data_IF_505690361467
#
_entry.id   IF_505690361467
#
_cell.length_a   1.000
_cell.length_b   1.000
_cell.length_c   1.000
_cell.angle_alpha   90.00
_cell.angle_beta   90.00
_cell.angle_gamma   90.00
#
_symmetry.space_group_name_H-M   'P 1'
#
loop_
_entity.id
_entity.type
_entity.pdbx_description
1 polymer ?
#
# COMPACT_ATOMS: atom_id res chain seq x y z
N UNK A 1 -16.87 5.72 -15.14
CA UNK A 1 -16.29 3.51 -14.97
C UNK A 1 -18.25 3.46 -14.67
N UNK A 2 -18.28 2.27 -15.66
CA UNK A 2 -19.59 1.82 -15.71
C UNK A 2 -19.53 0.61 -13.96
N UNK A 3 -20.82 0.54 -13.67
CA UNK A 3 -20.96 -0.72 -12.74
C UNK A 3 -20.36 -1.98 -13.17
N UNK A 4 -19.37 -2.26 -12.49
CA UNK A 4 -18.74 -3.88 -12.79
C UNK A 4 -19.57 -5.09 -13.09
N UNK A 5 -19.35 -5.94 -13.25
CA UNK A 5 -19.85 -7.13 -13.75
C UNK A 5 -19.82 -8.05 -11.92
N UNK A 6 -20.80 -8.99 -11.97
CA UNK A 6 -20.77 -9.76 -10.61
C UNK A 6 -19.66 -10.43 -10.58
N UNK A 7 -19.14 -11.34 -11.51
CA UNK A 7 -17.87 -11.72 -11.69
C UNK A 7 -16.51 -11.64 -11.47
N UNK A 8 -16.39 -10.23 -12.08
CA UNK A 8 -15.34 -9.14 -11.41
C UNK A 8 -15.40 -8.77 -9.77
N UNK A 9 -16.74 -8.60 -9.85
CA UNK A 9 -16.99 -8.48 -8.08
C UNK A 9 -15.80 -9.41 -7.36
N UNK A 10 -17.06 -10.33 -7.91
CA UNK A 10 -17.01 -11.53 -6.72
C UNK A 10 -14.82 -11.88 -6.87
N UNK A 11 -14.62 -11.68 -7.74
CA UNK A 11 -13.09 -12.99 -8.14
C UNK A 11 -12.34 -11.23 -7.04
N UNK A 12 -12.76 -9.68 -7.14
CA UNK A 12 -12.07 -9.24 -6.54
C UNK A 12 -12.02 -9.19 -5.41
N UNK A 13 -13.52 -9.80 -4.37
CA UNK A 13 -13.65 -9.95 -3.09
C UNK A 13 -13.24 -11.08 -2.76
N UNK A 14 -12.70 -12.21 -3.51
CA UNK A 14 -11.86 -13.51 -2.84
C UNK A 14 -10.64 -13.07 -2.72
N UNK A 15 -9.96 -12.42 -3.93
CA UNK A 15 -9.06 -11.91 -4.67
C UNK A 15 -8.57 -10.69 -2.93
N UNK A 16 -9.19 -10.02 -2.42
CA UNK A 16 -8.58 -8.77 -1.37
C UNK A 16 -8.69 -9.38 -0.41
N UNK A 17 -9.75 -11.08 0.01
CA UNK A 17 -9.62 -11.40 1.32
C UNK A 17 -8.57 -12.34 1.52
N UNK A 18 -8.08 -13.11 0.53
CA UNK A 18 -7.09 -13.74 0.76
C UNK A 18 -5.40 -12.92 0.43
N UNK A 19 -5.46 -11.78 -0.29
CA UNK A 19 -4.63 -10.80 0.48
C UNK A 19 -4.28 -10.59 0.98
N UNK A 20 -5.59 -9.95 2.21
CA UNK A 20 -5.27 -9.23 3.57
C UNK A 20 -4.44 -9.94 4.38
N UNK A 21 -4.74 -11.23 4.30
CA UNK A 21 -4.59 -12.49 5.40
C UNK A 21 -2.97 -12.43 5.14
N UNK A 22 -2.65 -13.24 3.51
CA UNK A 22 -1.26 -13.26 3.27
C UNK A 22 -0.45 -12.05 3.26
N UNK A 23 -0.66 -10.96 3.28
CA UNK A 23 0.33 -9.97 3.55
C UNK A 23 -0.16 -9.30 5.21
N UNK A 24 -1.04 -9.70 6.30
CA UNK A 24 -1.12 -9.85 7.35
C UNK A 24 -1.83 -8.27 7.92
N UNK A 25 -2.58 -7.95 6.73
CA UNK A 25 -3.37 -6.67 6.91
C UNK A 25 -4.49 -6.70 6.99
N UNK A 26 -5.57 -5.89 7.31
CA UNK A 26 -6.88 -5.77 6.80
C UNK A 26 -7.48 -4.93 6.02
N UNK A 27 -9.00 -5.05 5.86
CA UNK A 27 -9.47 -4.26 4.41
C UNK A 27 -9.89 -2.96 5.55
N UNK A 28 -9.66 -2.02 4.69
CA UNK A 28 -10.16 -0.54 5.91
C UNK A 28 -11.51 -0.73 6.57
N UNK A 29 -11.31 -0.37 7.99
CA UNK A 29 -12.66 -0.52 8.82
C UNK A 29 -13.58 0.47 8.28
N UNK A 30 -13.10 1.30 7.55
CA UNK A 30 -13.94 2.30 7.06
C UNK A 30 -15.18 1.10 5.78
N UNK A 31 -16.37 0.34 5.29
CA UNK A 31 -16.35 -0.20 4.45
C UNK A 31 -16.68 0.58 3.08
N UNK A 32 -16.99 1.81 2.92
CA UNK A 32 -16.83 2.24 1.70
C UNK A 32 -15.60 2.71 1.19
N UNK A 33 -14.95 3.00 1.69
CA UNK A 33 -13.62 2.97 1.07
C UNK A 33 -13.00 1.66 0.33
N UNK A 34 -12.98 0.26 1.47
CA UNK A 34 -13.02 -0.95 0.83
C UNK A 34 -13.64 -0.72 -0.54
N UNK A 35 -15.65 -0.86 -0.81
CA UNK A 35 -16.50 -0.94 -1.53
C UNK A 35 -16.04 -0.21 -2.59
N UNK A 36 -15.44 1.46 -2.58
CA UNK A 36 -15.12 2.37 -3.76
C UNK A 36 -13.69 1.48 -4.28
N UNK A 37 -13.12 1.02 -3.37
CA UNK A 37 -12.00 0.53 -4.45
C UNK A 37 -12.36 -0.73 -4.99
N UNK A 38 -12.64 -1.80 -4.31
CA UNK A 38 -12.81 -3.10 -5.02
C UNK A 38 -13.61 -3.06 -6.06
N UNK A 39 -14.68 -2.08 -6.28
CA UNK A 39 -15.57 -1.94 -7.80
C UNK A 39 -14.60 -1.20 -8.34
N UNK A 40 -13.49 -0.18 -8.47
CA UNK A 40 -12.64 0.08 -9.51
C UNK A 40 -11.95 -1.12 -9.83
N UNK A 41 -11.23 -1.63 -8.74
CA UNK A 41 -10.54 -2.98 -9.12
C UNK A 41 -10.97 -3.86 -10.18
N UNK A 42 -12.33 -3.97 -9.98
CA UNK A 42 -13.51 -5.27 -10.81
C UNK A 42 -13.78 -4.41 -11.82
N UNK A 43 -14.50 -3.07 -12.31
CA UNK A 43 -14.70 -2.50 -13.23
C UNK A 43 -12.87 -2.05 -14.44
N UNK A 44 -12.10 -1.99 -13.63
CA UNK A 44 -10.62 -1.83 -14.35
C UNK A 44 -10.60 -3.93 -14.69
N UNK A 45 -10.75 -4.83 -14.07
CA UNK A 45 -10.72 -5.93 -15.13
C UNK A 45 -11.45 -6.03 -15.86
N UNK A 46 -13.28 -5.78 -15.89
CA UNK A 46 -13.60 -5.58 -17.19
C UNK A 46 -13.56 -4.43 -18.07
N UNK A 47 -12.86 -3.67 -18.47
CA UNK A 47 -12.19 -2.73 -18.90
C UNK A 47 -10.73 -3.34 -19.56
N UNK A 48 -9.91 -3.51 -18.50
CA UNK A 48 -8.63 -3.97 -18.92
C UNK A 48 -8.05 -5.50 -19.06
N UNK A 49 -8.77 -6.19 -18.59
CA UNK A 49 -9.02 -7.65 -18.19
C UNK A 49 -7.87 -8.22 -17.31
N UNK A 50 -7.42 -6.79 -16.14
CA UNK A 50 -6.88 -6.84 -14.86
C UNK A 50 -6.76 -5.80 -13.95
N UNK A 51 -6.58 -5.64 -12.76
CA UNK A 51 -7.01 -5.12 -11.39
C UNK A 51 -6.23 -4.10 -11.45
N UNK A 52 -6.22 -3.03 -12.50
CA UNK A 52 -5.13 -1.62 -12.81
C UNK A 52 -5.57 -1.04 -10.90
N UNK A 53 -4.74 -0.66 -9.89
CA UNK A 53 -4.78 0.48 -9.33
C UNK A 53 -5.78 1.31 -9.58
N UNK A 54 -7.03 1.71 -8.81
CA UNK A 54 -8.00 3.08 -9.00
C UNK A 54 -7.54 3.87 -8.42
N UNK A 55 -7.23 4.47 -7.51
CA UNK A 55 -6.66 5.58 -6.96
C UNK A 55 -5.69 6.29 -7.28
N UNK A 56 -4.98 5.85 -8.37
CA UNK A 56 -4.08 6.68 -9.46
C UNK A 56 -4.84 7.14 -11.25
N UNK A 57 -4.05 8.24 -11.26
CA UNK A 57 -4.57 8.91 -12.57
C UNK A 57 -3.77 8.32 -13.60
N UNK A 58 -4.40 7.39 -14.76
CA UNK A 58 -3.77 7.11 -15.63
C UNK A 58 -3.87 7.86 -16.85
N UNK A 59 -2.76 8.64 -18.04
CA UNK A 59 -3.39 9.25 -18.90
C UNK A 59 -3.74 8.40 -20.42
N UNK A 60 -3.09 6.91 -20.15
CA UNK A 60 -3.37 5.74 -20.81
C UNK A 60 -3.69 4.53 -19.90
N UNK A 61 -4.46 4.27 -19.55
CA UNK A 61 -4.66 3.09 -18.76
C UNK A 61 -4.50 1.28 -19.73
N UNK A 62 -4.56 1.30 -20.86
CA UNK A 62 -4.41 0.10 -21.75
C UNK A 62 -2.60 0.17 -21.45
N UNK A 63 -1.99 1.42 -22.30
CA UNK A 63 -0.47 1.16 -21.73
C UNK A 63 0.09 0.71 -20.81
N UNK A 64 -0.64 1.51 -19.56
CA UNK A 64 -0.25 1.10 -18.28
C UNK A 64 -0.39 -0.18 -17.80
N UNK A 65 -2.06 -0.95 -18.05
CA UNK A 65 -2.22 -2.04 -17.68
C UNK A 65 -1.45 -3.36 -18.75
N UNK A 66 -0.09 -3.13 -19.44
CA UNK A 66 0.66 -3.77 -20.10
C UNK A 66 1.64 -4.40 -19.07
N UNK A 67 2.41 -2.93 -17.78
CA UNK A 67 2.83 -2.81 -17.19
C UNK A 67 2.72 -3.86 -15.74
N UNK A 68 3.06 -4.01 -14.63
CA UNK A 68 3.06 -4.77 -13.50
C UNK A 68 3.04 -3.54 -12.34
N UNK A 69 3.28 -2.77 -12.77
CA UNK A 69 3.48 -1.81 -11.56
C UNK A 69 2.49 -1.08 -10.33
N UNK A 70 1.31 -1.17 -11.15
CA UNK A 70 -0.13 -0.83 -10.84
C UNK A 70 -0.59 -1.97 -10.65
N UNK A 71 -0.57 -3.30 -10.95
CA UNK A 71 -1.36 -4.30 -10.62
C UNK A 71 -1.81 -4.64 -9.32
N UNK A 72 -3.28 -4.44 -8.90
CA UNK A 72 -3.34 -4.75 -7.45
C UNK A 72 -2.78 -6.15 -7.10
N UNK A 73 -1.85 -6.58 -6.20
CA UNK A 73 -1.53 -5.46 -4.95
C UNK A 73 0.12 -5.31 -5.91
N UNK A 74 0.01 -3.43 -6.05
CA UNK A 74 1.08 -2.82 -6.13
C UNK A 74 2.53 -2.61 -6.43
N UNK A 75 3.06 -2.47 -6.68
CA UNK A 75 5.10 -2.80 -6.47
C UNK A 75 5.05 -1.88 -5.14
N UNK A 76 4.43 -0.58 -4.66
CA UNK A 76 4.94 -0.23 -3.43
C UNK A 76 3.92 -1.14 -1.98
N UNK A 77 2.82 -1.68 -2.66
CA UNK A 77 2.21 -2.86 -1.33
C UNK A 77 3.42 -3.85 -1.28
N UNK A 78 3.94 -4.60 -2.62
CA UNK A 78 5.00 -5.37 -2.61
C UNK A 78 6.47 -5.46 -1.97
N UNK A 79 6.72 -4.04 -2.24
CA UNK A 79 7.60 -3.53 -2.12
C UNK A 79 7.92 -3.15 -0.10
N UNK A 80 6.69 -1.89 0.02
CA UNK A 80 7.00 -1.54 1.15
C UNK A 80 5.87 -1.45 2.31
N UNK A 81 4.93 -2.71 2.20
CA UNK A 81 3.78 -2.88 2.34
C UNK A 81 2.78 -1.69 2.24
N UNK A 82 3.05 -0.79 1.60
CA UNK A 82 1.92 0.53 1.54
C UNK A 82 0.86 0.43 1.00
N UNK A 83 -0.29 0.69 1.43
CA UNK A 83 -1.31 0.88 -0.21
C UNK A 83 -2.00 2.39 0.46
N UNK A 84 -1.69 2.89 -1.00
CA UNK A 84 -2.21 4.77 -1.03
C UNK A 84 -3.83 4.37 -1.26
N UNK A 85 -4.42 3.22 -1.86
CA UNK A 85 -5.83 3.10 -1.57
C UNK A 85 -5.99 2.85 -0.76
N UNK A 86 -5.40 2.88 0.78
CA UNK A 86 -6.14 1.96 1.66
C UNK A 86 -7.03 0.84 2.08
N UNK A 87 -6.91 0.20 0.66
CA UNK A 87 -7.76 -0.96 0.57
C UNK A 87 -6.84 -2.16 1.66
N UNK A 88 -5.78 -2.33 2.15
CA UNK A 88 -4.74 -3.05 2.77
C UNK A 88 -3.87 -2.18 3.97
N UNK A 89 -4.78 -1.84 5.39
CA UNK A 89 -3.96 -1.18 6.04
C UNK A 89 -4.26 -2.03 7.74
N UNK A 90 -3.43 -1.49 8.58
CA UNK A 90 -3.62 -1.98 10.00
C UNK A 90 -5.24 -1.80 10.73
N UNK A 91 -5.26 -2.63 11.53
CA UNK A 91 -6.81 -2.55 12.07
C UNK A 91 -6.93 -1.68 12.75
N UNK A 92 -6.42 -0.38 12.67
CA UNK A 92 -7.37 0.93 12.60
C UNK A 92 -7.23 1.64 12.02
N UNK A 93 -7.19 1.27 10.81
CA UNK A 93 -7.15 2.18 8.99
C UNK A 93 -6.33 2.39 8.68
N UNK A 94 -4.88 2.80 9.35
CA UNK A 94 -3.64 3.25 9.06
C UNK A 94 -2.94 2.50 8.06
N UNK A 95 -2.48 3.27 7.48
CA UNK A 95 -1.46 2.58 6.15
C UNK A 95 -0.57 2.27 6.93
N UNK A 96 0.47 1.12 6.41
CA UNK A 96 1.70 1.12 6.58
C UNK A 96 2.77 1.93 6.15
N UNK A 97 3.84 2.62 6.76
CA UNK A 97 4.40 3.84 6.38
C UNK A 97 6.11 3.16 6.61
N UNK A 98 6.77 1.90 7.44
CA UNK A 98 7.23 1.47 7.90
C UNK A 98 8.60 1.61 7.17
N UNK A 99 8.36 1.23 5.78
CA UNK A 99 9.41 0.67 5.12
C UNK A 99 9.41 1.63 4.08
N UNK A 100 8.79 3.07 3.72
CA UNK A 100 8.73 3.90 2.91
C UNK A 100 10.42 4.76 3.33
N UNK A 101 11.09 5.52 2.19
CA UNK A 101 11.62 6.12 2.41
C UNK A 101 11.30 7.42 3.18
N UNK A 102 11.95 8.08 3.82
CA UNK A 102 11.68 9.31 5.03
C UNK A 102 10.96 10.38 3.89
N UNK A 103 11.51 10.52 2.64
CA UNK A 103 10.85 11.60 2.02
C UNK A 103 9.58 11.16 0.79
N UNK A 104 9.07 9.84 1.28
CA UNK A 104 7.87 9.78 0.64
C UNK A 104 6.70 10.27 1.13
N UNK A 105 6.12 10.42 0.29
CA UNK A 105 4.97 11.42 0.54
C UNK A 105 4.16 10.48 1.55
N UNK A 106 3.67 9.41 1.06
CA UNK A 106 2.86 8.90 2.53
C UNK A 106 3.28 9.13 3.58
N UNK A 107 5.08 9.18 4.18
CA UNK A 107 5.28 9.27 5.45
C UNK A 107 5.45 10.06 5.74
N UNK A 108 5.49 11.35 5.49
CA UNK A 108 5.44 12.70 5.11
C UNK A 108 4.17 12.81 5.60
N UNK A 109 2.73 12.34 4.88
CA UNK A 109 1.54 12.71 5.45
C UNK A 109 0.92 12.02 6.83
N UNK A 110 1.53 10.76 6.98
CA UNK A 110 0.98 9.62 8.19
C UNK A 110 2.26 9.50 9.06
N UNK A 111 3.38 10.15 9.10
CA UNK A 111 4.37 9.54 9.73
C UNK A 111 4.38 8.24 9.60
N UNK A 112 5.50 7.96 10.89
CA UNK A 112 6.31 6.62 11.22
C UNK A 112 4.79 5.66 11.57
N UNK A 113 4.01 4.40 10.75
CA UNK A 113 3.38 3.92 11.32
C UNK A 113 3.85 2.40 11.06
N UNK A 114 4.22 1.57 12.46
CA UNK A 114 4.78 0.49 12.05
C UNK A 114 4.01 -1.06 11.50
N UNK A 115 4.52 -1.72 10.96
CA UNK A 115 3.96 -2.95 10.81
C UNK A 115 4.09 -3.90 11.31
N UNK A 116 2.82 -4.08 12.22
CA UNK A 116 2.16 -5.57 13.17
C UNK A 116 2.55 -6.42 12.53
N UNK A 117 2.90 -6.92 11.84
CA UNK A 117 3.25 -8.15 10.63
C UNK A 117 4.50 -8.01 9.96
N UNK A 118 5.98 -7.87 10.51
CA UNK A 118 6.66 -7.64 9.31
C UNK A 118 7.23 -9.12 8.64
N UNK A 119 6.79 -10.23 9.22
CA UNK A 119 7.49 -11.41 8.45
C UNK A 119 6.46 -11.65 7.68
N UNK A 120 5.03 -11.05 7.70
CA UNK A 120 3.72 -11.37 6.35
C UNK A 120 4.17 -10.04 4.98
N UNK A 121 3.28 -10.72 3.92
CA UNK A 121 3.90 -10.00 2.52
C UNK A 121 5.09 -9.15 1.91
N UNK A 122 5.24 -8.42 1.55
CA UNK A 122 6.20 -7.38 0.92
C UNK A 122 7.21 -8.22 -0.02
N UNK A 123 6.78 -9.43 -0.85
CA UNK A 123 7.03 -10.24 -1.85
C UNK A 123 8.16 -9.80 -2.26
N UNK A 124 7.92 -8.47 -2.87
CA UNK A 124 9.16 -7.44 -3.79
C UNK A 124 10.46 -6.63 -2.67
N UNK A 125 10.21 -6.93 -1.20
CA UNK A 125 11.06 -5.97 -0.70
C UNK A 125 12.69 -5.83 -0.88
N UNK A 126 12.94 -7.00 -1.93
CA UNK A 126 14.79 -6.87 -2.39
C UNK A 126 14.51 -5.78 -3.11
N UNK A 127 13.72 -5.20 -3.89
CA UNK A 127 13.76 -4.08 -4.10
C UNK A 127 13.51 -2.64 -3.91
N UNK A 128 13.87 -2.74 -2.11
CA UNK A 128 13.59 -1.41 -1.49
C UNK A 128 14.78 -0.51 -1.55
N UNK A 129 14.95 0.25 -2.30
CA UNK A 129 15.61 1.91 -2.06
C UNK A 129 16.53 1.31 -0.65
N UNK A 130 17.77 1.62 -0.62
CA UNK A 130 18.20 1.59 0.28
C UNK A 130 17.86 2.61 1.52
N UNK A 131 17.48 2.80 2.61
CA UNK A 131 17.25 3.72 3.70
C UNK A 131 18.17 3.98 3.41
N UNK A 132 18.00 5.79 3.98
CA UNK A 132 19.02 6.88 4.78
C UNK A 132 18.96 5.75 6.20
N UNK A 133 20.45 5.31 6.87
CA UNK A 133 20.54 5.36 8.37
C UNK A 133 19.65 6.11 9.39
N UNK A 134 19.20 5.36 10.13
CA UNK A 134 18.69 6.12 11.30
C UNK A 134 19.18 7.46 11.79
N UNK A 135 19.13 8.38 11.72
CA UNK A 135 19.98 9.24 12.82
C UNK A 135 19.58 8.82 14.22
N UNK A 136 20.42 8.50 14.86
CA UNK A 136 20.05 8.51 16.32
C UNK A 136 20.13 9.41 16.70
N UNK A 137 19.03 9.93 18.07
CA UNK A 137 19.10 11.33 17.99
C UNK A 137 20.19 11.59 19.12
N UNK A 138 20.57 12.85 19.04
CA UNK A 138 21.54 13.30 19.63
C UNK A 138 21.99 12.67 21.46
N UNK A 139 23.28 12.20 21.62
CA UNK A 139 23.13 12.00 22.91
C UNK A 139 23.52 13.70 24.16
N UNK A 140 22.67 13.75 24.91
CA UNK A 140 23.00 15.23 25.52
C UNK A 140 23.97 15.16 25.90
N UNK A 141 24.76 15.96 25.53
CA UNK A 141 26.30 16.46 25.69
C UNK A 141 26.57 16.89 27.37
N UNK A 142 27.26 15.93 28.43
CA UNK A 142 27.65 16.51 29.34
C UNK A 142 27.96 17.67 29.99
N UNK A 143 27.70 17.97 31.00
CA UNK A 143 27.90 20.39 31.53
C UNK A 143 29.33 20.12 31.30
N UNK A 144 29.69 21.10 31.23
CA UNK A 144 31.01 22.23 31.08
C UNK A 144 31.84 21.90 32.06
N UNK A 145 33.25 21.45 31.98
CA UNK A 145 34.06 21.37 33.26
C UNK A 145 33.73 22.37 33.82
N UNK A 146 33.78 22.78 35.08
CA UNK A 146 33.87 24.42 35.94
C UNK A 146 35.44 24.29 36.08
N UNK A 147 36.39 25.44 35.47
CA UNK A 147 37.33 25.80 36.20
C UNK A 147 37.40 26.28 37.06
#
# INVERSE_FOLDING_TARGET
MGEPSQESLDKMWKYVKGFAEKSGTTMHPNQAVTNAVVQGLAAHIDELGKPLCPCNFYPDKQAEAKLRRWMCACDEMQIYKYCHCLLFVREDGLPITEYLPEDHEGRQCYGLVEDPTPDKGRALRHKALPMAPKSSPPTPSDPPAQT
#
